data_IF_120927346068
#
_entry.id   IF_120927346068
#
_cell.length_a   1.000
_cell.length_b   1.000
_cell.length_c   1.000
_cell.angle_alpha   90.00
_cell.angle_beta   90.00
_cell.angle_gamma   90.00
#
_symmetry.space_group_name_H-M   'P 1'
#
loop_
_entity.id
_entity.type
_entity.pdbx_description
1 polymer ?
#
# COMPACT_ATOMS: atom_id res chain seq x y z
N UNK A 1 -23.25 8.95 -16.30
CA UNK A 1 -22.32 8.61 -15.34
C UNK A 1 -21.63 9.49 -15.26
N UNK A 2 -21.16 10.09 -13.92
CA UNK A 2 -20.24 10.72 -13.39
C UNK A 2 -18.84 10.43 -13.91
N UNK A 3 -18.08 11.24 -14.34
CA UNK A 3 -16.64 10.66 -14.64
C UNK A 3 -15.72 10.65 -13.61
N UNK A 4 -15.68 9.50 -12.87
CA UNK A 4 -14.46 9.95 -11.58
C UNK A 4 -13.07 10.16 -11.78
N UNK A 5 -13.08 11.30 -11.88
CA UNK A 5 -11.04 11.76 -11.94
C UNK A 5 -10.36 11.36 -10.65
N UNK A 6 -9.05 10.95 -10.86
CA UNK A 6 -8.20 10.70 -9.89
C UNK A 6 -8.03 11.71 -9.03
N UNK A 7 -8.23 11.70 -8.04
CA UNK A 7 -8.28 13.08 -7.19
C UNK A 7 -6.83 13.32 -6.74
N UNK A 8 -5.57 12.66 -6.89
CA UNK A 8 -4.23 13.42 -6.76
C UNK A 8 -4.35 14.48 -7.95
N UNK A 9 -3.35 15.68 -6.89
CA UNK A 9 -3.13 17.08 -7.50
C UNK A 9 -2.02 16.38 -8.68
N UNK A 10 -1.95 16.54 -9.80
CA UNK A 10 -0.76 16.90 -10.95
C UNK A 10 -0.76 15.52 -11.35
N UNK A 11 -2.16 14.67 -11.31
CA UNK A 11 -1.72 12.92 -11.61
C UNK A 11 -0.98 13.21 -12.67
N UNK A 12 0.45 13.00 -12.89
CA UNK A 12 1.24 11.85 -13.57
C UNK A 12 1.21 10.41 -13.06
N UNK A 13 0.18 9.40 -14.16
CA UNK A 13 0.49 8.27 -13.60
C UNK A 13 1.88 7.60 -13.39
N UNK A 14 1.55 6.79 -12.10
CA UNK A 14 2.98 6.30 -11.59
C UNK A 14 3.99 7.45 -10.94
N UNK A 15 3.66 8.53 -10.88
CA UNK A 15 4.62 9.38 -10.09
C UNK A 15 4.55 9.57 -8.79
N UNK A 16 3.85 8.81 -7.72
CA UNK A 16 3.58 8.58 -6.81
C UNK A 16 3.22 7.40 -6.41
N UNK A 17 3.41 6.95 -5.03
CA UNK A 17 3.08 5.66 -4.47
C UNK A 17 1.66 6.05 -3.56
N UNK A 18 1.00 4.75 -2.63
CA UNK A 18 0.17 5.22 -1.75
C UNK A 18 0.39 4.62 -0.90
N UNK A 19 -0.32 5.12 0.60
CA UNK A 19 0.01 4.66 1.77
C UNK A 19 -1.54 4.62 2.42
N UNK A 20 -2.41 3.19 3.02
CA UNK A 20 -3.30 3.75 3.79
C UNK A 20 -3.24 3.43 4.86
N UNK A 21 -3.68 4.71 6.20
CA UNK A 21 -3.79 4.16 7.36
C UNK A 21 -3.82 6.04 7.85
N UNK A 22 -4.01 5.98 9.59
CA UNK A 22 -3.49 6.85 10.10
C UNK A 22 -2.22 7.74 10.29
N UNK A 23 -1.87 8.95 10.40
CA UNK A 23 -0.96 9.11 10.41
C UNK A 23 0.04 9.10 11.44
N UNK A 24 -0.44 8.20 12.88
CA UNK A 24 0.40 8.00 13.80
C UNK A 24 1.69 6.87 13.37
N UNK A 25 2.27 7.35 14.25
CA UNK A 25 3.59 6.30 14.41
C UNK A 25 3.40 4.87 13.90
N UNK A 26 2.59 3.89 14.39
CA UNK A 26 2.25 2.64 14.01
C UNK A 26 1.75 2.21 12.65
N UNK A 27 1.47 3.33 12.03
CA UNK A 27 1.31 3.12 10.83
C UNK A 27 2.48 3.55 9.56
N UNK A 28 3.48 3.98 10.15
CA UNK A 28 4.91 3.62 9.34
C UNK A 28 5.34 4.92 8.44
N UNK A 29 4.01 5.81 8.68
CA UNK A 29 4.16 6.81 7.62
C UNK A 29 5.43 7.49 7.20
N UNK A 30 6.25 8.21 8.46
CA UNK A 30 7.36 8.57 8.31
C UNK A 30 8.45 7.76 7.78
N UNK A 31 8.44 6.40 7.81
CA UNK A 31 9.64 5.50 7.14
C UNK A 31 9.69 5.72 5.90
N UNK A 32 7.89 5.36 5.47
CA UNK A 32 7.66 5.70 3.86
C UNK A 32 8.65 6.71 3.45
N UNK A 33 7.58 8.25 3.86
CA UNK A 33 8.75 9.19 3.59
C UNK A 33 10.29 9.10 3.44
N UNK A 34 10.65 8.91 4.59
CA UNK A 34 12.61 8.78 4.99
C UNK A 34 12.68 7.51 3.49
N UNK A 35 12.25 6.39 3.37
CA UNK A 35 12.54 5.44 2.40
C UNK A 35 12.08 6.00 0.82
N UNK A 36 11.47 7.02 0.97
CA UNK A 36 11.25 7.96 -0.26
C UNK A 36 12.37 9.05 -1.15
N UNK A 37 13.08 9.00 -0.04
CA UNK A 37 13.90 10.04 -0.20
C UNK A 37 15.29 9.46 -1.42
N UNK A 38 15.65 10.80 -2.43
CA UNK A 38 16.28 10.69 -3.51
C UNK A 38 15.43 9.47 -4.78
N UNK A 39 14.34 9.17 -4.41
CA UNK A 39 13.41 8.83 -5.51
C UNK A 39 12.30 9.84 -6.28
N UNK A 40 11.98 10.19 -7.44
CA UNK A 40 11.36 11.19 -8.17
C UNK A 40 9.97 10.85 -7.50
N UNK A 41 9.73 9.89 -6.34
CA UNK A 41 8.54 9.75 -5.90
C UNK A 41 7.86 10.57 -4.93
N UNK A 42 6.51 11.10 -5.11
CA UNK A 42 5.98 11.12 -4.44
C UNK A 42 4.77 10.13 -3.19
N UNK A 43 4.33 10.93 -1.81
CA UNK A 43 3.43 9.87 -1.33
C UNK A 43 1.83 10.26 -1.34
N UNK A 44 0.91 9.93 -1.84
CA UNK A 44 -0.14 10.08 -1.33
C UNK A 44 -0.60 9.31 0.01
N UNK A 45 -0.69 10.09 0.87
CA UNK A 45 -1.44 9.69 1.94
C UNK A 45 -2.65 9.45 2.65
N UNK A 46 -3.28 8.40 2.90
CA UNK A 46 -4.86 8.20 2.69
C UNK A 46 -5.49 7.91 3.93
N UNK A 47 -6.06 8.19 4.86
CA UNK A 47 -6.56 7.63 6.12
C UNK A 47 -6.43 8.89 7.03
N UNK A 48 -5.74 10.11 6.84
CA UNK A 48 -5.84 11.47 7.47
C UNK A 48 -5.26 11.24 8.96
N UNK A 49 -5.22 11.84 9.91
CA UNK A 49 -4.75 12.07 10.98
C UNK A 49 -4.93 13.03 11.96
N UNK A 50 -4.39 13.32 13.17
CA UNK A 50 -4.67 14.38 14.34
C UNK A 50 -3.94 15.39 13.31
N UNK A 51 -4.69 17.02 13.50
CA UNK A 51 -3.73 17.76 12.93
C UNK A 51 -2.28 18.10 13.18
N UNK A 52 -1.76 17.65 14.79
CA UNK A 52 -0.24 17.59 14.95
C UNK A 52 -0.10 16.96 14.32
N UNK A 53 -0.35 15.27 14.14
CA UNK A 53 0.68 14.22 13.34
C UNK A 53 0.55 14.69 11.90
N UNK A 54 -0.84 15.34 11.17
CA UNK A 54 -0.50 15.74 10.10
C UNK A 54 0.47 17.07 9.61
N UNK A 55 0.65 17.45 10.75
CA UNK A 55 2.29 18.74 10.54
C UNK A 55 3.35 18.32 10.62
N UNK A 56 3.52 17.21 11.84
CA UNK A 56 4.52 16.41 11.52
C UNK A 56 5.06 15.50 10.37
N UNK A 57 3.97 14.76 9.46
CA UNK A 57 4.39 14.57 8.69
C UNK A 57 4.48 15.38 7.38
N UNK A 58 4.17 16.15 6.86
CA UNK A 58 4.52 17.35 6.07
C UNK A 58 5.84 17.89 6.76
N UNK A 59 6.26 18.45 7.95
CA UNK A 59 7.50 19.26 7.78
C UNK A 59 8.74 17.59 7.96
N UNK A 60 8.07 16.24 8.02
CA UNK A 60 9.19 15.27 7.87
C UNK A 60 9.28 15.18 6.30
N UNK A 61 8.44 15.18 5.13
CA UNK A 61 8.73 15.05 3.76
C UNK A 61 9.17 16.19 3.50
N UNK A 62 8.79 17.14 4.00
CA UNK A 62 9.69 18.85 3.37
C UNK A 62 10.97 18.46 3.91
N UNK A 63 11.32 17.88 5.04
CA UNK A 63 13.00 17.35 5.13
C UNK A 63 13.38 16.73 4.39
N UNK A 64 12.90 15.77 3.67
CA UNK A 64 13.37 14.68 3.07
C UNK A 64 12.97 14.53 1.38
N UNK A 65 12.46 16.25 1.36
CA UNK A 65 12.31 16.85 -0.23
C UNK A 65 11.70 15.36 -0.81
N UNK A 66 10.39 15.50 -0.22
CA UNK A 66 8.96 14.29 -0.64
C UNK A 66 7.79 14.87 -0.85
N UNK A 67 7.51 14.92 -2.16
CA UNK A 67 6.26 15.31 -1.88
C UNK A 67 5.21 14.79 -1.58
N UNK A 68 4.11 15.42 -0.49
CA UNK A 68 3.50 14.85 0.14
C UNK A 68 1.88 15.46 -0.17
N UNK A 69 1.01 14.19 -0.29
CA UNK A 69 -0.64 14.70 -0.58
C UNK A 69 -0.89 14.12 0.23
N UNK A 70 -2.19 14.89 1.39
CA UNK A 70 -3.05 14.35 2.67
C UNK A 70 -4.30 14.08 1.39
N UNK A 71 -4.65 12.75 1.65
CA UNK A 71 -5.57 12.57 0.96
C UNK A 71 -7.08 13.37 1.54
N UNK A 72 -8.02 14.36 0.76
CA UNK A 72 -9.29 14.59 1.88
C UNK A 72 -9.97 12.90 2.33
N UNK A 73 -11.23 13.05 2.39
CA UNK A 73 -12.30 12.21 2.49
C UNK A 73 -12.81 11.29 0.77
N UNK A 74 -12.09 10.53 0.58
CA UNK A 74 -12.34 9.98 -0.96
C UNK A 74 -13.72 9.08 -0.70
N UNK A 75 -14.13 9.26 -2.03
CA UNK A 75 -15.43 7.75 -2.12
C UNK A 75 -14.37 6.31 -2.78
N UNK A 76 -15.20 5.46 -2.60
CA UNK A 76 -14.56 4.36 -2.88
C UNK A 76 -14.11 3.93 -4.51
N UNK A 77 -14.96 4.96 -5.19
CA UNK A 77 -13.98 5.06 -6.52
C UNK A 77 -13.17 5.88 -7.00
N UNK A 78 -13.11 6.88 -5.81
CA UNK A 78 -11.64 7.87 -5.92
C UNK A 78 -10.05 7.09 -5.48
N UNK A 79 -10.83 6.33 -4.62
CA UNK A 79 -9.89 5.49 -3.97
C UNK A 79 -9.07 4.73 -4.89
N UNK A 80 -10.16 3.43 -5.55
CA UNK A 80 -9.84 3.00 -6.51
C UNK A 80 -8.87 3.52 -7.49
N UNK A 81 -9.93 4.25 -7.85
CA UNK A 81 -8.58 5.10 -9.03
C UNK A 81 -7.20 5.52 -8.53
N UNK A 82 -7.10 6.29 -7.68
CA UNK A 82 -6.11 6.56 -7.03
C UNK A 82 -5.00 5.61 -6.99
N UNK A 83 -5.49 4.35 -6.34
CA UNK A 83 -4.58 3.12 -6.14
C UNK A 83 -3.71 2.91 -7.53
N UNK A 84 -5.01 2.36 -8.06
CA UNK A 84 -4.96 2.23 -9.87
C UNK A 84 -4.14 3.00 -10.37
N UNK A 85 -4.01 3.98 -10.24
CA UNK A 85 -2.98 4.91 -11.04
C UNK A 85 -1.36 5.17 -10.52
N UNK A 86 -1.46 4.53 -9.23
CA UNK A 86 0.02 4.81 -8.41
C UNK A 86 1.04 4.22 -9.14
N UNK A 87 2.16 3.85 -8.64
CA UNK A 87 3.26 2.94 -8.74
C UNK A 87 3.21 2.01 -8.18
N UNK A 88 2.78 2.09 -7.08
CA UNK A 88 2.44 0.73 -6.07
C UNK A 88 1.68 1.41 -4.33
N UNK A 89 0.84 0.85 -4.04
CA UNK A 89 0.94 0.44 -2.55
C UNK A 89 2.00 0.31 -1.96
N UNK A 90 2.66 1.23 -0.78
CA UNK A 90 3.38 1.14 0.19
C UNK A 90 2.84 0.89 1.60
N UNK A 91 3.79 0.28 2.40
CA UNK A 91 3.63 0.55 4.08
C UNK A 91 4.55 -0.35 5.02
N UNK A 92 5.09 0.48 5.96
CA UNK A 92 5.93 0.17 6.53
C UNK A 92 5.02 0.26 8.32
N UNK A 93 4.18 -0.36 8.36
CA UNK A 93 3.16 -0.21 9.37
C UNK A 93 3.68 -1.68 10.23
N UNK A 94 3.73 -1.11 12.04
CA UNK A 94 4.55 -2.23 12.63
C UNK A 94 3.47 -2.68 13.56
N UNK A 95 3.61 -4.14 13.28
CA UNK A 95 2.91 -5.31 14.18
C UNK A 95 1.14 -5.41 13.75
N UNK A 96 1.21 -4.88 12.08
CA UNK A 96 -0.42 -5.36 11.35
C UNK A 96 -0.57 -6.52 11.48
N UNK A 97 -2.03 -6.40 12.50
CA UNK A 97 -2.33 -8.06 12.59
C UNK A 97 -2.44 -8.92 11.12
N UNK A 98 -3.25 -8.34 10.52
CA UNK A 98 -3.68 -8.67 8.98
C UNK A 98 -3.31 -8.68 8.15
N UNK A 99 -3.44 -6.99 7.84
CA UNK A 99 -3.27 -6.44 6.62
C UNK A 99 -4.11 -6.64 5.56
N UNK A 100 -5.12 -5.73 5.70
CA UNK A 100 -5.95 -5.72 4.27
C UNK A 100 -5.57 -4.56 3.12
N UNK A 101 -4.69 -4.24 3.35
CA UNK A 101 -4.40 -3.44 2.39
C UNK A 101 -3.53 -3.64 0.91
N UNK A 102 -3.02 -4.61 1.50
CA UNK A 102 -2.39 -5.55 -0.06
C UNK A 102 -3.12 -6.68 -0.71
N UNK A 103 -4.60 -6.55 -0.07
CA UNK A 103 -5.56 -7.40 -0.34
C UNK A 103 -6.16 -6.53 -1.40
N UNK A 104 -6.30 -5.25 -0.92
CA UNK A 104 -7.35 -4.08 -1.53
C UNK A 104 -6.29 -3.63 -2.96
N UNK A 105 -4.81 -3.54 -2.79
CA UNK A 105 -4.16 -3.35 -3.82
C UNK A 105 -4.44 -4.26 -5.01
N UNK A 106 -4.44 -5.72 -4.44
CA UNK A 106 -4.20 -6.90 -5.30
C UNK A 106 -5.54 -7.01 -5.92
N UNK A 107 -7.08 -6.69 -5.43
CA UNK A 107 -8.34 -6.31 -6.17
C UNK A 107 -8.25 -5.34 -7.36
N UNK A 108 -7.50 -4.66 -7.03
CA UNK A 108 -7.23 -3.22 -7.89
C UNK A 108 -6.06 -3.72 -9.19
N UNK A 109 -5.57 -4.23 -8.65
CA UNK A 109 -4.04 -4.85 -9.77
C UNK A 109 -2.96 -4.26 -9.68
N UNK A 110 -3.12 -3.59 -8.49
CA UNK A 110 -1.75 -2.56 -8.49
C UNK A 110 -0.43 -3.08 -7.64
N UNK A 111 0.48 -3.18 -7.49
CA UNK A 111 2.02 -3.73 -6.84
C UNK A 111 1.67 -3.20 -5.50
N UNK A 112 2.22 -4.07 -4.57
CA UNK A 112 2.28 -4.15 -3.02
C UNK A 112 3.50 -3.99 -2.87
N UNK A 113 4.42 -3.40 -1.89
CA UNK A 113 5.60 -3.26 -1.31
C UNK A 113 5.31 -3.05 -0.09
N UNK A 114 5.68 -4.01 0.79
CA UNK A 114 5.53 -3.68 2.25
C UNK A 114 6.82 -4.44 2.88
N UNK A 115 6.43 -3.39 4.07
CA UNK A 115 7.62 -3.92 5.54
C UNK A 115 7.36 -5.51 5.91
N UNK A 116 8.41 -6.10 5.69
CA UNK A 116 8.29 -7.63 5.98
C UNK A 116 7.81 -7.95 7.56
N UNK A 117 7.07 -7.78 8.30
CA UNK A 117 6.32 -7.76 9.27
C UNK A 117 5.02 -7.78 10.02
N UNK A 118 4.59 -8.64 10.85
CA UNK A 118 3.05 -8.91 10.93
C UNK A 118 2.14 -9.62 10.16
N UNK A 119 1.01 -9.29 10.00
CA UNK A 119 -0.14 -10.20 8.88
C UNK A 119 0.27 -10.01 7.45
N UNK A 120 1.24 -8.85 6.90
CA UNK A 120 1.57 -8.48 5.78
C UNK A 120 2.36 -9.83 5.22
N UNK A 121 2.82 -10.95 5.95
CA UNK A 121 3.80 -12.06 5.48
C UNK A 121 2.14 -13.11 5.58
N UNK A 122 1.33 -13.29 5.69
CA UNK A 122 0.20 -14.00 5.44
C UNK A 122 -0.49 -13.67 4.21
N UNK A 123 -0.30 -12.31 3.57
CA UNK A 123 -0.86 -11.81 2.98
C UNK A 123 -0.41 -11.64 1.26
N UNK A 124 1.47 -11.36 1.61
CA UNK A 124 2.22 -11.44 0.01
C UNK A 124 2.79 -12.60 0.06
N UNK A 125 2.70 -12.84 -1.04
CA UNK A 125 4.14 -13.85 -1.27
C UNK A 125 5.51 -13.25 -1.96
N UNK A 126 6.79 -13.09 -1.09
CA UNK A 126 7.80 -12.27 -2.03
C UNK A 126 8.13 -12.74 -3.24
N UNK A 127 8.21 -11.43 -4.44
CA UNK A 127 8.85 -11.58 -5.63
C UNK A 127 7.51 -12.65 -6.69
N UNK A 128 6.49 -13.09 -6.06
CA UNK A 128 5.50 -13.72 -6.40
C UNK A 128 4.17 -12.28 -6.76
N UNK A 129 3.59 -11.95 -5.61
CA UNK A 129 2.51 -11.74 -5.62
C UNK A 129 2.64 -9.67 -5.11
N UNK A 130 3.89 -9.63 -5.02
CA UNK A 130 4.57 -8.15 -4.66
C UNK A 130 5.18 -8.25 -3.97
N UNK A 131 6.34 -7.60 -2.66
CA UNK A 131 7.28 -7.65 -2.32
C UNK A 131 7.69 -7.64 -0.60
N UNK A 132 8.12 -8.08 0.06
CA UNK A 132 7.82 -8.01 1.31
C UNK A 132 9.38 -7.53 1.64
N UNK A 133 9.59 -6.64 2.50
CA UNK A 133 10.85 -5.60 2.73
C UNK A 133 11.61 -5.80 3.73
N UNK A 134 12.66 -5.82 4.51
CA UNK A 134 13.10 -5.01 5.63
C UNK A 134 12.94 -4.28 5.92
N UNK A 135 12.46 -3.14 6.66
CA UNK A 135 12.57 -1.59 6.99
C UNK A 135 13.90 -1.08 7.12
N UNK A 136 14.59 -1.40 7.31
CA UNK A 136 16.29 -0.94 7.17
C UNK A 136 16.86 -0.67 6.27
N UNK A 137 16.47 -1.84 4.91
CA UNK A 137 16.81 -2.22 3.32
C UNK A 137 16.51 -0.98 2.34
N UNK A 138 16.90 -0.43 2.99
CA UNK A 138 16.45 1.44 1.71
C UNK A 138 16.54 1.01 0.32
N UNK A 139 17.86 0.41 -0.07
CA UNK A 139 18.32 0.11 -1.70
C UNK A 139 17.42 -0.80 -1.28
N UNK A 140 16.73 -2.17 -1.13
CA UNK A 140 15.67 -3.00 -1.45
C UNK A 140 14.74 -3.23 -1.25
N UNK A 141 13.71 -0.94 -1.09
CA UNK A 141 12.99 -0.78 -1.40
C UNK A 141 12.85 0.04 -2.66
N UNK A 142 14.11 0.59 -3.07
CA UNK A 142 14.20 1.62 -4.28
C UNK A 142 14.49 0.39 -5.37
N UNK A 143 15.07 -0.24 -4.87
CA UNK A 143 15.31 -1.86 -6.26
C UNK A 143 13.61 -2.24 -6.67
N UNK A 144 12.39 -2.18 -5.61
CA UNK A 144 11.21 -2.74 -5.52
C UNK A 144 10.52 -2.05 -6.05
N UNK A 145 10.53 -0.65 -6.10
CA UNK A 145 9.86 0.27 -6.27
C UNK A 145 10.18 0.75 -8.22
N UNK A 146 12.03 0.27 -8.58
CA UNK A 146 11.93 0.53 -10.04
C UNK A 146 11.60 -1.26 -10.67
N UNK A 147 11.29 -2.24 -9.91
CA UNK A 147 10.71 -3.20 -10.62
C UNK A 147 9.04 -3.02 -10.80
N UNK A 148 8.59 -2.30 -9.75
CA UNK A 148 7.19 -2.33 -10.49
C UNK A 148 7.11 -0.66 -11.49
N UNK A 149 7.97 -0.21 -12.05
CA UNK A 149 7.78 0.82 -13.33
C UNK A 149 7.85 -0.38 -14.58
N UNK A 150 8.42 -1.81 -14.66
CA UNK A 150 8.47 -2.82 -15.56
C UNK A 150 6.88 -3.35 -15.45
N UNK A 151 6.41 -3.19 -16.99
CA UNK A 151 4.95 -3.38 -17.17
C UNK A 151 4.82 -5.49 -16.78
N UNK A 152 5.86 -5.44 -17.60
CA UNK A 152 5.60 -7.25 -16.88
C UNK A 152 5.81 -7.93 -15.75
N UNK A 153 6.51 -7.15 -14.60
CA UNK A 153 6.35 -7.42 -13.46
C UNK A 153 5.21 -6.80 -12.84
N UNK A 154 5.02 -5.83 -13.32
CA UNK A 154 3.08 -5.39 -12.82
C UNK A 154 1.94 -6.16 -13.07
N UNK A 155 1.92 -6.83 -14.05
CA UNK A 155 0.82 -7.88 -14.69
C UNK A 155 1.35 -9.02 -13.91
N UNK A 156 2.50 -9.23 -13.77
CA UNK A 156 3.07 -10.84 -12.80
C UNK A 156 2.21 -10.36 -11.27
N UNK A 157 3.26 -9.57 -10.55
CA UNK A 157 2.26 -9.26 -9.26
C UNK A 157 0.94 -9.11 -9.10
N UNK A 158 -0.10 -8.31 -9.94
CA UNK A 158 -1.04 -8.11 -10.34
C UNK A 158 -1.92 -9.54 -10.26
N UNK A 159 -1.39 -10.40 -11.34
CA UNK A 159 -2.23 -11.29 -11.51
C UNK A 159 -1.81 -12.45 -10.23
N UNK A 160 -0.28 -12.44 -9.95
CA UNK A 160 -0.33 -13.62 -8.71
C UNK A 160 -1.15 -12.96 -7.33
N UNK A 161 -1.28 -11.69 -7.29
CA UNK A 161 -1.85 -10.94 -6.25
C UNK A 161 -3.75 -11.28 -6.10
N UNK A 162 -4.11 -11.57 -7.58
CA UNK A 162 -5.42 -11.85 -7.60
C UNK A 162 -5.48 -13.44 -6.97
N UNK A 163 -4.52 -14.07 -7.73
CA UNK A 163 -4.81 -15.84 -7.40
C UNK A 163 -4.80 -15.96 -5.96
N UNK A 164 -3.91 -14.78 -5.08
CA UNK A 164 -3.59 -15.13 -3.32
C UNK A 164 -4.96 -14.35 -2.75
N UNK A 165 -5.38 -13.48 -3.45
CA UNK A 165 -6.58 -13.34 -3.05
C UNK A 165 -7.99 -14.79 -2.57
N UNK A 166 -7.82 -15.72 -3.81
CA UNK A 166 -8.85 -16.89 -3.89
C UNK A 166 -8.31 -18.07 -2.68
N UNK A 167 -6.80 -18.18 -2.64
CA UNK A 167 -6.64 -18.90 -1.80
C UNK A 167 -6.59 -18.38 -0.47
N UNK A 168 -6.61 -16.84 0.21
CA UNK A 168 -6.46 -16.61 1.55
C UNK A 168 -7.99 -17.35 2.26
N UNK A 169 -9.06 -16.95 0.96
CA UNK A 169 -10.23 -17.66 1.10
C UNK A 169 -11.21 -16.66 2.50
N UNK A 170 -11.49 -15.77 1.78
CA UNK A 170 -11.35 -14.13 3.18
C UNK A 170 -12.89 -14.01 2.90
N UNK A 171 -13.69 -14.63 2.01
CA UNK A 171 -15.24 -14.45 2.08
C UNK A 171 -15.94 -14.87 3.39
N UNK A 172 -16.89 -14.10 3.53
CA UNK A 172 -17.77 -14.51 4.86
C UNK A 172 -18.33 -15.88 5.35
N UNK A 173 -18.56 -16.16 4.13
CA UNK A 173 -18.66 -18.32 4.06
C UNK A 173 -17.35 -18.82 4.58
N UNK A 174 -16.64 -18.16 3.87
CA UNK A 174 -15.47 -19.43 4.30
C UNK A 174 -14.63 -19.45 5.24
N UNK A 175 -14.79 -17.98 6.12
CA UNK A 175 -14.37 -17.76 7.75
C UNK A 175 -15.28 -18.49 8.37
N UNK A 176 -16.56 -18.55 8.05
CA UNK A 176 -17.79 -19.21 9.02
C UNK A 176 -17.24 -20.51 8.80
N UNK A 177 -17.00 -21.41 7.15
CA UNK A 177 -16.52 -22.51 7.35
C UNK A 177 -15.36 -23.16 8.27
N UNK A 178 -14.02 -22.37 8.33
CA UNK A 178 -13.04 -22.88 9.05
C UNK A 178 -13.08 -22.37 10.60
N UNK A 179 -13.98 -21.46 11.13
CA UNK A 179 -14.47 -21.53 12.08
C UNK A 179 -14.94 -22.62 12.85
N UNK A 180 -16.49 -22.93 12.38
CA UNK A 180 -16.85 -24.13 12.42
C UNK A 180 -15.97 -25.74 12.56
N UNK A 181 -14.97 -25.80 11.61
CA UNK A 181 -14.14 -26.90 11.64
C UNK A 181 -13.30 -27.04 13.04
N UNK A 182 -13.02 -25.77 13.82
CA UNK A 182 -11.97 -25.50 14.87
C UNK A 182 -12.83 -26.04 15.76
N UNK A 183 -14.42 -25.12 16.00
CA UNK A 183 -15.22 -25.60 16.58
C UNK A 183 -15.63 -26.62 17.23
N UNK A 184 -15.54 -27.83 15.85
CA UNK A 184 -15.90 -28.92 16.41
C UNK A 184 -14.80 -30.42 16.50
N UNK A 185 -13.79 -29.95 16.71
CA UNK A 185 -12.34 -30.37 16.99
C UNK A 185 -12.28 -30.04 18.66
#
# INVERSE_FOLDING_TARGET
TNNVTNPYPNSSVMQYVVTIGTANWAKGSMEVISMLSGTNLSLAHVGGGRPYELKALQDHADKHDVGLWVAPKLSSDQLSLLIKQSLAVVSMAHKEPFGLTPIEAFSIGTPAIFVNDGGFTDSIVDGESGRLISRSSTMEWHRALDQAKSEKIRDKWANNGRQRIAELRLSPYEQAEKLHQILIL
#
